data_IF_675135648413
#
_entry.id   IF_675135648413
#
_cell.length_a   1.000
_cell.length_b   1.000
_cell.length_c   1.000
_cell.angle_alpha   90.00
_cell.angle_beta   90.00
_cell.angle_gamma   90.00
#
_symmetry.space_group_name_H-M   'P 1'
#
loop_
_entity.id
_entity.type
_entity.pdbx_description
1 polymer ?
#
# COMPACT_ATOMS: atom_id res chain seq x y z
N UNK A 1 -0.75 -12.87 19.30
CA UNK A 1 -1.60 -11.70 19.93
C UNK A 1 -2.69 -11.71 20.91
N UNK A 2 -3.51 -11.58 21.70
CA UNK A 2 -4.80 -11.68 21.56
C UNK A 2 -5.41 -9.99 22.04
N UNK A 3 -6.19 -9.87 20.93
CA UNK A 3 -6.81 -8.70 20.85
C UNK A 3 -8.44 -8.39 20.78
N UNK A 4 -9.20 -9.94 21.60
CA UNK A 4 -10.22 -9.95 21.79
C UNK A 4 -10.64 -8.90 22.54
N UNK A 5 -11.99 -8.23 21.42
CA UNK A 5 -12.87 -6.73 22.18
C UNK A 5 -11.68 -5.73 21.81
N UNK A 6 -11.39 -5.22 21.45
CA UNK A 6 -10.49 -4.22 21.47
C UNK A 6 -11.07 -3.18 19.73
N UNK A 7 -11.27 -2.44 20.26
CA UNK A 7 -11.73 -0.93 19.29
C UNK A 7 -11.12 -1.51 17.77
N UNK A 8 -11.57 -0.94 17.01
CA UNK A 8 -10.91 -1.24 15.35
C UNK A 8 -11.42 0.57 14.87
N UNK A 9 -10.17 0.89 14.32
CA UNK A 9 -9.69 2.35 13.50
C UNK A 9 -10.63 2.30 12.32
N UNK A 10 -11.53 3.47 12.27
CA UNK A 10 -11.87 4.25 11.17
C UNK A 10 -11.86 4.93 10.17
N UNK A 11 -10.57 5.05 10.47
CA UNK A 11 -9.53 5.60 9.70
C UNK A 11 -8.91 4.56 8.90
N UNK A 12 -10.06 3.99 8.27
CA UNK A 12 -9.62 2.47 7.27
C UNK A 12 -9.58 2.97 5.74
N UNK A 13 -8.91 2.66 4.45
CA UNK A 13 -9.76 2.26 3.09
C UNK A 13 -9.10 1.00 2.70
N UNK A 14 -10.37 0.00 2.57
CA UNK A 14 -10.03 -1.10 2.16
C UNK A 14 -10.36 -0.98 0.83
N UNK A 15 -9.56 -1.42 -0.36
CA UNK A 15 -9.75 -1.72 -1.62
C UNK A 15 -8.88 -2.28 -2.19
N UNK A 16 -8.86 -3.49 -1.37
CA UNK A 16 -8.64 -4.76 -1.79
C UNK A 16 -9.74 -5.65 -2.69
N UNK A 17 -9.12 -6.16 -3.86
CA UNK A 17 -9.71 -6.37 -4.89
C UNK A 17 -10.02 -5.42 -5.65
N UNK A 18 -9.83 -4.32 -5.50
CA UNK A 18 -10.04 -3.20 -6.18
C UNK A 18 -8.28 -3.01 -6.82
N UNK A 19 -8.17 -3.92 -6.66
CA UNK A 19 -6.56 -3.96 -7.67
C UNK A 19 -6.44 -3.49 -8.65
N UNK A 20 -6.02 -2.52 -8.98
CA UNK A 20 -5.57 -1.33 -10.17
C UNK A 20 -5.89 -2.15 -11.43
N UNK A 21 -6.76 -1.60 -12.03
CA UNK A 21 -7.06 -1.60 -12.99
C UNK A 21 -5.92 -0.81 -13.89
N UNK A 22 -4.61 -2.28 -13.77
CA UNK A 22 -3.80 -1.52 -14.59
C UNK A 22 -4.38 -1.16 -15.68
N UNK A 23 -3.80 0.43 -16.34
CA UNK A 23 -4.59 1.05 -17.26
C UNK A 23 -4.44 -0.11 -18.20
N UNK A 24 -4.97 -0.85 -18.39
CA UNK A 24 -5.74 -2.07 -19.51
C UNK A 24 -5.79 -0.50 -20.61
N UNK A 25 -4.86 -0.64 -21.76
CA UNK A 25 -5.04 0.12 -22.67
C UNK A 25 -6.36 -0.75 -23.41
N UNK A 26 -7.29 0.36 -22.94
CA UNK A 26 -8.42 0.34 -23.23
C UNK A 26 -8.10 0.33 -25.10
N UNK A 27 -9.96 -0.39 -25.38
CA UNK A 27 -9.71 -1.01 -26.71
C UNK A 27 -9.47 0.56 -27.62
N UNK A 28 -9.56 1.63 -27.50
CA UNK A 28 -8.94 3.19 -27.64
C UNK A 28 -7.21 3.04 -27.86
N UNK A 29 -6.96 2.64 -27.03
CA UNK A 29 -5.02 2.76 -26.69
C UNK A 29 -4.91 1.29 -26.92
N UNK A 30 -5.12 0.34 -27.80
CA UNK A 30 -4.75 -0.44 -28.22
C UNK A 30 -4.70 -0.78 -29.83
N UNK A 31 -5.98 0.25 -30.22
CA UNK A 31 -6.40 0.35 -31.87
C UNK A 31 -5.06 1.56 -31.99
N UNK A 32 -4.77 2.84 -31.10
CA UNK A 32 -3.82 3.87 -31.12
C UNK A 32 -2.43 3.17 -31.27
N UNK A 33 -1.82 2.17 -30.52
CA UNK A 33 -1.30 1.85 -30.75
C UNK A 33 -0.63 0.52 -31.77
N UNK A 34 -1.80 -0.15 -32.18
CA UNK A 34 -1.51 -0.63 -33.56
C UNK A 34 -1.60 -0.01 -35.24
N UNK A 35 -2.48 1.12 -35.14
CA UNK A 35 -2.31 2.65 -36.20
C UNK A 35 -1.33 3.01 -35.97
N UNK A 36 0.01 2.74 -34.87
CA UNK A 36 1.37 3.88 -34.64
C UNK A 36 2.00 2.50 -35.61
N UNK A 37 2.07 1.72 -34.75
CA UNK A 37 2.83 0.37 -35.50
C UNK A 37 2.66 -0.20 -36.84
N UNK A 38 1.62 0.26 -37.75
CA UNK A 38 1.08 0.04 -39.06
C UNK A 38 1.96 1.31 -39.73
N UNK A 39 1.70 2.11 -39.42
CA UNK A 39 2.43 3.54 -40.18
C UNK A 39 3.76 3.42 -40.04
N UNK A 40 4.53 2.95 -38.71
CA UNK A 40 5.89 2.93 -39.04
C UNK A 40 6.99 1.42 -39.56
N UNK A 41 5.73 0.77 -40.20
CA UNK A 41 6.17 -0.37 -41.07
C UNK A 41 5.68 -1.88 -40.16
N UNK A 42 5.38 -1.83 -39.12
CA UNK A 42 4.99 -2.94 -38.60
C UNK A 42 3.67 -3.43 -38.58
N UNK A 43 4.14 -4.61 -38.23
CA UNK A 43 2.27 -5.91 -38.36
C UNK A 43 1.94 -5.56 -36.93
N UNK A 44 0.56 -5.00 -36.79
CA UNK A 44 -0.16 -4.63 -35.82
C UNK A 44 -0.76 -5.82 -35.51
N UNK A 45 -0.96 -6.94 -35.98
CA UNK A 45 -1.40 -8.50 -35.19
C UNK A 45 -0.21 -9.08 -34.13
N UNK A 46 1.24 -8.69 -34.96
CA UNK A 46 2.08 -9.14 -33.60
C UNK A 46 1.84 -8.45 -32.49
N UNK A 47 1.68 -6.90 -32.01
CA UNK A 47 0.83 -6.39 -31.09
C UNK A 47 0.19 -6.59 -30.33
N UNK A 48 -0.94 -7.45 -31.21
CA UNK A 48 -2.63 -7.88 -30.45
C UNK A 48 -2.08 -9.08 -30.19
N UNK A 49 -1.23 -10.25 -30.63
CA UNK A 49 -0.52 -11.27 -30.29
C UNK A 49 0.54 -11.09 -28.62
N UNK A 50 1.26 -10.17 -28.75
CA UNK A 50 1.99 -9.62 -27.16
C UNK A 50 1.05 -9.08 -26.44
N UNK A 51 -0.18 -8.09 -26.63
CA UNK A 51 -1.05 -7.72 -25.65
C UNK A 51 -1.82 -9.20 -24.99
N UNK A 52 -1.84 -10.30 -24.99
CA UNK A 52 -2.89 -11.06 -24.33
C UNK A 52 -3.92 -11.69 -25.42
N UNK A 53 -3.45 -11.56 -27.09
CA UNK A 53 -4.43 -12.12 -28.10
C UNK A 53 -5.82 -11.19 -28.05
N UNK A 54 -6.70 -12.89 -28.04
CA UNK A 54 -8.55 -12.76 -28.30
C UNK A 54 -9.24 -12.41 -27.15
N UNK A 55 -8.28 -12.40 -26.45
CA UNK A 55 -9.08 -12.21 -24.26
C UNK A 55 -9.47 -10.92 -24.26
N UNK A 56 -8.20 -9.98 -24.44
CA UNK A 56 -8.64 -8.74 -25.00
C UNK A 56 -10.26 -7.91 -25.47
N UNK A 57 -10.03 -8.64 -27.36
CA UNK A 57 -11.06 -8.51 -28.24
C UNK A 57 -12.44 -8.94 -27.66
N UNK A 58 -12.67 -9.91 -26.62
CA UNK A 58 -13.76 -11.20 -26.52
C UNK A 58 -14.49 -10.40 -25.19
N UNK A 59 -13.57 -9.64 -24.74
CA UNK A 59 -14.18 -9.24 -23.02
C UNK A 59 -14.76 -9.72 -22.19
N UNK A 60 -14.04 -11.06 -22.60
CA UNK A 60 -14.80 -12.28 -22.06
C UNK A 60 -14.18 -12.79 -20.72
N UNK A 61 -13.72 -12.00 -19.38
CA UNK A 61 -13.45 -11.99 -17.87
C UNK A 61 -14.25 -10.92 -17.59
N UNK A 62 -15.58 -12.03 -16.79
CA UNK A 62 -16.30 -11.74 -15.69
C UNK A 62 -15.33 -10.87 -14.58
N UNK A 63 -15.42 -9.50 -14.14
CA UNK A 63 -14.56 -9.44 -13.19
C UNK A 63 -14.92 -10.34 -11.97
N UNK A 64 -14.02 -11.62 -11.55
CA UNK A 64 -14.23 -12.40 -10.76
C UNK A 64 -13.98 -11.20 -9.47
N UNK A 65 -15.45 -11.51 -8.84
CA UNK A 65 -15.88 -10.40 -7.45
C UNK A 65 -14.55 -11.23 -6.90
N UNK A 66 -13.77 -10.05 -6.37
CA UNK A 66 -12.91 -10.26 -5.09
C UNK A 66 -13.39 -10.61 -3.84
N UNK A 67 -13.37 -12.05 -3.41
CA UNK A 67 -14.26 -12.50 -1.63
C UNK A 67 -12.69 -13.36 -1.32
N UNK A 68 -12.80 -11.66 -0.19
CA UNK A 68 -11.81 -11.86 0.84
C UNK A 68 -11.27 -13.20 1.42
N UNK A 69 -10.58 -13.94 1.84
CA UNK A 69 -10.56 -15.08 2.95
C UNK A 69 -10.60 -14.56 3.96
N UNK A 70 -11.08 -15.90 4.62
CA UNK A 70 -11.14 -15.88 6.24
C UNK A 70 -9.87 -15.47 7.02
N UNK A 71 -8.56 -15.59 6.52
CA UNK A 71 -7.38 -15.37 7.27
C UNK A 71 -7.16 -13.91 6.36
N UNK A 72 -7.59 -13.52 5.39
CA UNK A 72 -7.35 -11.92 4.97
C UNK A 72 -7.97 -10.85 5.83
N UNK A 73 -9.55 -11.36 5.82
CA UNK A 73 -10.08 -10.32 6.83
C UNK A 73 -9.60 -10.39 8.51
N UNK A 74 -9.00 -11.93 9.19
CA UNK A 74 -8.37 -11.61 9.93
C UNK A 74 -7.71 -10.94 10.34
N UNK A 75 -6.46 -11.29 9.14
CA UNK A 75 -5.53 -9.82 8.95
C UNK A 75 -5.75 -8.50 8.86
N UNK A 76 -7.00 -7.97 8.23
CA UNK A 76 -7.43 -7.05 8.11
C UNK A 76 -8.10 -6.61 9.50
N UNK A 77 -8.86 -7.30 10.31
CA UNK A 77 -9.40 -7.15 11.79
C UNK A 77 -8.33 -6.51 12.53
N UNK A 78 -7.13 -7.75 12.73
CA UNK A 78 -6.16 -7.22 13.31
C UNK A 78 -5.21 -5.83 13.25
N UNK A 79 -4.98 -5.39 11.54
CA UNK A 79 -4.72 -4.19 11.52
C UNK A 79 -5.35 -2.84 12.10
N UNK A 80 -7.05 -2.84 11.90
CA UNK A 80 -7.91 -2.16 12.07
C UNK A 80 -7.73 -1.73 13.90
N UNK A 81 -7.74 -3.26 14.60
CA UNK A 81 -7.18 -2.56 15.91
C UNK A 81 -6.23 -1.88 16.56
N UNK A 82 -4.69 -3.02 15.98
CA UNK A 82 -2.99 -2.46 15.74
C UNK A 82 -3.25 -0.73 15.39
N UNK A 83 -3.94 -0.46 14.28
CA UNK A 83 -4.02 1.05 14.01
C UNK A 83 -5.02 1.93 14.95
N UNK A 84 -5.88 1.64 16.04
CA UNK A 84 -6.49 1.93 16.75
C UNK A 84 -5.97 2.10 18.30
N UNK A 85 -4.99 0.94 18.54
CA UNK A 85 -4.07 1.39 19.34
C UNK A 85 -3.14 2.62 19.35
N UNK A 86 -2.65 2.14 17.83
CA UNK A 86 -1.71 3.59 17.59
C UNK A 86 -2.63 4.97 17.77
N UNK A 87 -3.59 5.29 17.42
CA UNK A 87 -4.32 6.38 17.71
C UNK A 87 -4.55 6.90 19.09
N UNK A 88 -4.98 5.65 20.21
CA UNK A 88 -5.14 5.93 21.67
C UNK A 88 -3.64 6.41 21.93
N UNK A 89 -2.61 5.70 21.60
CA UNK A 89 -1.04 6.58 22.21
C UNK A 89 -0.78 7.59 21.75
N UNK A 90 -1.25 8.08 20.49
CA UNK A 90 -0.08 9.17 19.92
C UNK A 90 -1.56 10.47 20.18
N UNK A 91 -2.95 9.89 20.57
CA UNK A 91 -3.40 10.96 20.60
C UNK A 91 -3.08 11.47 22.05
N UNK A 92 -2.89 10.68 23.17
CA UNK A 92 -2.35 11.24 24.71
C UNK A 92 -0.97 12.14 24.43
N UNK A 93 -0.51 11.40 23.95
CA UNK A 93 0.86 11.97 23.56
C UNK A 93 1.22 13.14 23.42
N UNK A 94 -0.05 13.77 21.92
CA UNK A 94 -0.14 15.07 21.50
C UNK A 94 -0.71 15.76 22.63
N UNK A 95 -1.73 15.46 23.00
CA UNK A 95 -2.30 15.84 24.37
C UNK A 95 -1.14 16.71 24.95
N UNK A 96 -0.31 15.71 25.60
CA UNK A 96 0.09 16.38 26.77
C UNK A 96 1.65 17.32 25.85
N UNK A 97 1.76 17.24 24.73
CA UNK A 97 2.43 17.91 24.06
C UNK A 97 1.63 19.46 23.86
N UNK A 98 0.43 20.02 23.88
CA UNK A 98 -0.59 20.52 23.63
C UNK A 98 -0.37 20.68 22.37
N UNK A 99 -0.70 19.59 21.50
CA UNK A 99 -1.20 19.35 20.15
C UNK A 99 -1.96 18.71 20.02
N UNK A 100 -2.52 18.61 18.86
CA UNK A 100 -3.80 17.62 18.62
C UNK A 100 -2.98 16.82 17.59
N UNK A 101 -3.37 15.34 17.51
CA UNK A 101 -3.38 14.38 16.86
C UNK A 101 -4.13 14.02 15.96
N UNK A 102 -3.90 14.35 14.24
CA UNK A 102 -4.60 14.06 13.62
C UNK A 102 -4.07 12.64 12.73
N UNK A 103 -4.95 11.41 13.15
CA UNK A 103 -4.37 10.36 12.46
C UNK A 103 -4.20 10.02 11.14
N UNK A 104 -3.50 8.94 10.81
CA UNK A 104 -3.17 8.21 9.22
C UNK A 104 -4.20 7.69 8.24
N UNK A 105 -4.45 7.49 7.47
CA UNK A 105 -5.31 6.57 6.61
C UNK A 105 -4.35 5.24 6.63
N UNK A 106 -5.15 4.29 7.26
CA UNK A 106 -4.95 2.93 6.58
C UNK A 106 -5.17 2.57 5.39
N UNK A 107 -4.89 2.02 4.29
CA UNK A 107 -5.31 1.44 3.03
C UNK A 107 -4.39 0.39 3.24
N UNK A 108 -5.47 -0.70 2.87
CA UNK A 108 -5.83 -2.36 2.69
C UNK A 108 -5.46 -2.29 1.24
N UNK A 109 -4.96 -2.95 0.63
CA UNK A 109 -4.74 -3.16 -0.59
C UNK A 109 -4.30 -4.70 -1.05
N UNK A 110 -4.24 -5.33 -2.33
CA UNK A 110 -3.72 -6.41 -2.93
C UNK A 110 -2.98 -5.96 -4.09
N UNK A 111 -1.81 -6.71 -4.06
CA UNK A 111 -1.13 -6.37 -5.41
C UNK A 111 -0.25 -5.34 -5.81
N UNK A 112 -1.29 -4.03 -6.08
CA UNK A 112 -0.77 -3.02 -6.14
C UNK A 112 -1.53 -1.89 -6.04
N UNK A 113 -1.03 -0.90 -5.81
CA UNK A 113 -1.90 0.55 -5.05
C UNK A 113 -1.06 1.60 -5.98
N UNK A 114 -2.02 2.77 -6.07
CA UNK A 114 -1.27 4.09 -6.56
C UNK A 114 -1.61 5.24 -5.60
N UNK A 115 -0.47 5.54 -4.99
CA UNK A 115 -0.66 6.49 -3.72
C UNK A 115 0.15 7.76 -4.31
N UNK A 116 0.18 9.10 -3.85
CA UNK A 116 0.81 10.18 -3.88
C UNK A 116 1.86 10.26 -3.70
N UNK A 117 2.77 9.25 -3.54
CA UNK A 117 3.96 9.18 -3.75
C UNK A 117 4.52 8.38 -4.70
N UNK A 118 3.68 7.78 -5.49
CA UNK A 118 3.49 6.90 -6.76
C UNK A 118 3.05 5.74 -7.07
N UNK A 119 3.34 4.74 -7.72
CA UNK A 119 2.88 3.52 -7.94
C UNK A 119 3.70 2.47 -6.47
N UNK A 120 2.89 1.35 -5.85
CA UNK A 120 3.73 0.53 -5.36
C UNK A 120 3.04 -0.89 -5.15
N UNK A 121 4.16 -1.77 -5.45
CA UNK A 121 3.82 -3.56 -5.55
C UNK A 121 3.68 -4.25 -4.30
N UNK A 122 3.29 -5.37 -4.26
CA UNK A 122 3.39 -5.95 -3.02
C UNK A 122 5.03 -6.34 -2.42
N UNK A 123 6.07 -6.03 -3.74
CA UNK A 123 7.25 -6.12 -3.53
C UNK A 123 8.13 -5.30 -2.70
N UNK A 124 7.11 -4.15 -2.69
CA UNK A 124 7.62 -2.77 -1.78
C UNK A 124 7.54 -2.62 -0.78
N UNK A 125 6.64 -3.85 -0.04
CA UNK A 125 6.49 -3.92 1.55
C UNK A 125 5.50 -3.07 2.31
N UNK A 126 5.11 -2.30 3.03
CA UNK A 126 4.36 -1.66 4.21
C UNK A 126 5.16 -0.65 3.92
N UNK A 127 4.69 0.74 3.72
CA UNK A 127 4.88 1.90 3.49
C UNK A 127 4.30 3.37 3.94
N UNK A 128 4.58 4.20 4.54
CA UNK A 128 3.98 5.30 4.66
C UNK A 128 4.41 6.22 4.05
N UNK A 129 2.64 6.88 2.92
CA UNK A 129 3.18 8.19 2.82
C UNK A 129 2.86 9.69 3.01
N UNK A 130 3.68 10.16 2.71
CA UNK A 130 3.49 11.92 3.25
C UNK A 130 2.74 12.47 2.85
N UNK A 131 2.72 12.34 1.35
CA UNK A 131 1.95 13.23 0.38
C UNK A 131 0.12 12.83 0.55
N UNK A 132 -0.11 11.73 0.89
CA UNK A 132 -1.58 11.72 1.30
C UNK A 132 -1.71 11.45 2.97
N UNK A 133 -0.83 11.33 3.84
CA UNK A 133 -0.86 11.18 5.28
C UNK A 133 -1.25 9.59 5.19
N UNK A 134 -0.83 8.51 4.63
CA UNK A 134 -1.34 7.13 4.50
C UNK A 134 -0.38 6.45 5.14
N UNK A 135 -0.70 4.78 5.46
CA UNK A 135 0.10 3.93 5.37
C UNK A 135 -0.93 2.96 4.70
N UNK A 136 -0.04 2.52 3.76
CA UNK A 136 -0.25 1.45 2.88
C UNK A 136 0.73 0.10 3.24
N UNK A 137 -0.77 -1.11 2.95
CA UNK A 137 -0.34 -2.55 3.50
C UNK A 137 -1.18 -3.34 2.47
N UNK A 138 -0.13 -4.14 1.77
CA UNK A 138 -0.29 -5.59 1.11
C UNK A 138 -0.35 -6.74 1.92
N UNK A 139 -1.97 -7.31 2.35
CA UNK A 139 -1.84 -8.29 3.23
C UNK A 139 -1.14 -9.70 3.02
N UNK A 140 -0.92 -9.44 1.77
CA UNK A 140 -0.28 -11.15 1.30
C UNK A 140 1.42 -10.81 2.14
N UNK A 141 1.89 -9.38 2.09
CA UNK A 141 2.94 -9.42 2.42
C UNK A 141 2.93 -10.10 3.91
N UNK A 142 2.14 -9.87 5.08
CA UNK A 142 1.81 -10.70 6.18
C UNK A 142 1.73 -11.96 6.33
N UNK A 143 1.00 -12.82 5.62
CA UNK A 143 0.74 -14.12 5.29
C UNK A 143 2.19 -14.51 4.72
N UNK A 144 2.81 -13.79 4.06
CA UNK A 144 4.20 -14.25 3.64
C UNK A 144 5.37 -14.17 5.58
N UNK A 145 4.83 -13.02 5.87
CA UNK A 145 5.70 -13.42 7.22
C UNK A 145 5.15 -14.36 8.04
N UNK A 146 3.95 -14.48 8.60
CA UNK A 146 3.05 -15.46 9.61
C UNK A 146 3.93 -16.88 8.76
N UNK A 147 4.46 -17.23 7.55
CA UNK A 147 4.95 -18.11 7.13
C UNK A 147 6.59 -18.85 7.47
N UNK A 148 6.95 -18.18 7.45
CA UNK A 148 8.60 -17.86 7.81
C UNK A 148 8.48 -17.27 9.35
N UNK A 149 7.82 -16.36 9.96
CA UNK A 149 8.03 -16.34 11.95
C UNK A 149 6.95 -17.32 12.40
N UNK A 150 6.31 -18.02 12.05
CA UNK A 150 5.23 -18.45 12.88
C UNK A 150 4.36 -17.60 13.75
N UNK A 151 3.95 -18.01 15.15
CA UNK A 151 3.59 -17.04 16.04
C UNK A 151 4.41 -16.04 16.60
N UNK A 152 5.08 -15.70 16.30
CA UNK A 152 6.03 -14.74 16.67
C UNK A 152 5.38 -13.56 15.24
N UNK A 153 4.72 -14.10 14.30
CA UNK A 153 4.26 -12.86 13.17
C UNK A 153 3.51 -12.18 13.52
N UNK A 154 2.73 -11.95 14.74
CA UNK A 154 1.59 -11.30 15.24
C UNK A 154 2.06 -9.83 15.51
N UNK A 155 3.08 -10.03 16.30
CA UNK A 155 4.39 -8.96 16.80
C UNK A 155 4.82 -8.38 16.06
N UNK A 156 5.07 -8.91 15.01
CA UNK A 156 6.31 -8.59 13.85
C UNK A 156 5.44 -7.80 12.95
N UNK A 157 4.01 -8.00 13.01
CA UNK A 157 2.89 -7.29 11.96
C UNK A 157 2.38 -5.90 12.57
N UNK A 158 2.08 -6.29 14.13
CA UNK A 158 1.93 -5.37 14.96
C UNK A 158 2.56 -4.23 14.83
N UNK A 159 4.57 -4.12 15.29
CA UNK A 159 5.53 -3.40 14.84
C UNK A 159 5.58 -2.77 13.87
N UNK A 160 5.28 -3.50 12.01
CA UNK A 160 5.69 -2.96 11.09
C UNK A 160 4.39 -1.58 11.04
N UNK A 161 3.27 -1.90 11.42
CA UNK A 161 2.35 -1.20 11.41
C UNK A 161 2.07 0.15 12.41
N UNK A 162 3.30 -0.19 13.27
CA UNK A 162 3.42 0.99 14.50
C UNK A 162 4.47 1.78 13.91
N UNK A 163 5.66 1.23 13.40
CA UNK A 163 6.77 1.90 12.79
C UNK A 163 5.61 2.95 11.55
N UNK A 164 5.24 2.39 10.14
CA UNK A 164 5.12 3.25 9.86
C UNK A 164 3.78 4.35 10.13
N UNK A 165 3.15 4.17 11.18
CA UNK A 165 2.65 5.53 11.78
C UNK A 165 3.50 5.86 12.67
N UNK A 166 4.77 5.71 12.73
CA UNK A 166 5.91 6.60 13.59
C UNK A 166 6.47 7.82 12.46
N UNK A 167 6.34 7.34 11.36
CA UNK A 167 7.14 7.90 10.27
C UNK A 167 5.74 8.67 9.73
N UNK A 168 4.21 8.40 10.32
CA UNK A 168 3.26 9.28 10.03
C UNK A 168 3.54 10.82 11.35
N UNK A 169 3.66 10.15 12.40
CA UNK A 169 4.17 11.45 13.70
C UNK A 169 5.60 11.89 13.27
N UNK A 170 6.00 11.61 12.94
CA UNK A 170 7.53 12.43 12.03
C UNK A 170 7.20 13.56 11.44
N UNK A 171 6.39 12.80 10.31
CA UNK A 171 5.75 13.49 9.53
C UNK A 171 5.30 15.24 10.19
N UNK A 172 4.06 14.78 11.01
CA UNK A 172 3.51 15.85 11.94
C UNK A 172 3.94 16.64 12.75
N UNK A 173 5.14 16.16 13.04
CA UNK A 173 6.28 16.92 14.26
C UNK A 173 7.17 17.87 13.10
N UNK A 174 7.59 17.28 11.75
CA UNK A 174 8.09 18.21 10.93
C UNK A 174 9.73 17.21 10.73
N UNK A 175 9.35 16.78 11.54
CA UNK A 175 11.39 15.87 11.60
C UNK A 175 11.29 15.19 10.34
N UNK A 176 10.37 14.45 9.69
CA UNK A 176 10.56 13.57 8.53
C UNK A 176 11.10 14.19 7.68
N UNK A 177 10.95 15.64 7.20
CA UNK A 177 11.36 16.41 5.72
C UNK A 177 12.47 16.77 6.76
N UNK A 178 12.73 17.19 7.61
CA UNK A 178 14.42 17.79 7.97
C UNK A 178 15.05 16.43 7.65
N UNK A 179 14.61 14.97 8.30
CA UNK A 179 15.70 13.95 7.90
C UNK A 179 15.76 13.77 6.32
N UNK A 180 15.14 14.06 5.61
CA UNK A 180 14.96 13.62 4.14
C UNK A 180 16.05 14.95 3.51
N UNK A 181 15.63 16.18 3.93
CA UNK A 181 16.65 17.20 3.64
C UNK A 181 18.16 16.52 4.13
N UNK A 182 17.98 16.20 4.75
CA UNK A 182 20.23 15.88 5.86
C UNK A 182 19.92 14.80 4.85
N UNK A 183 19.65 14.07 4.85
CA UNK A 183 19.85 12.53 3.95
C UNK A 183 19.87 12.61 2.21
N UNK A 184 19.61 13.89 1.83
CA UNK A 184 19.82 14.44 0.58
C UNK A 184 20.84 15.32 0.12
N UNK A 185 21.37 15.97 1.67
CA UNK A 185 22.81 16.61 1.42
C UNK A 185 24.33 15.76 1.66
N UNK A 186 23.71 14.86 2.12
CA UNK A 186 25.43 13.69 2.73
C UNK A 186 25.32 12.29 1.68
N UNK A 187 26.34 11.83 2.16
CA UNK A 187 26.83 10.27 1.72
C UNK A 187 25.71 9.66 1.89
N UNK A 188 25.74 8.27 1.16
CA UNK A 188 24.74 7.31 1.51
C UNK A 188 25.03 6.71 2.92
N UNK A 189 26.50 6.61 2.99
CA UNK A 189 26.74 5.51 4.61
C UNK A 189 26.65 6.10 5.57
N UNK A 190 26.29 8.09 5.52
CA UNK A 190 25.61 8.69 6.72
C UNK A 190 24.05 9.11 6.23
N UNK A 191 23.80 9.46 5.29
CA UNK A 191 22.21 9.05 5.14
C UNK A 191 21.60 7.44 5.51
N UNK A 192 21.96 6.74 5.65
CA UNK A 192 21.85 5.16 6.48
C UNK A 192 22.17 5.30 7.85
N UNK A 193 22.66 6.44 8.65
CA UNK A 193 22.62 6.38 10.10
C UNK A 193 21.04 7.83 10.53
N UNK A 194 20.53 8.21 9.38
CA UNK A 194 19.80 9.74 9.75
C UNK A 194 18.56 8.07 9.11
N UNK A 195 18.44 7.61 8.52
CA UNK A 195 17.19 6.73 8.57
C UNK A 195 16.54 5.55 9.35
#
# INVERSE_FOLDING_TARGET
MRLDGRRESRNVKDIRGKGGKAAGMGLGGLVLVCAITWLLGGNPLDVVRQAGGLEILTGGGEPSEYVPTAEEEALAKFSRQILAGTEDVWTAEFRRMGLTYEPPTLVLFTNSVQSACGGASSSSGPFYCSGDKSVYIDLSFFSTMKKQFGSAGDFAYAYVIAHEVGHHVQNLLGTLREAHTAMSQTSQAEANKIS
#
